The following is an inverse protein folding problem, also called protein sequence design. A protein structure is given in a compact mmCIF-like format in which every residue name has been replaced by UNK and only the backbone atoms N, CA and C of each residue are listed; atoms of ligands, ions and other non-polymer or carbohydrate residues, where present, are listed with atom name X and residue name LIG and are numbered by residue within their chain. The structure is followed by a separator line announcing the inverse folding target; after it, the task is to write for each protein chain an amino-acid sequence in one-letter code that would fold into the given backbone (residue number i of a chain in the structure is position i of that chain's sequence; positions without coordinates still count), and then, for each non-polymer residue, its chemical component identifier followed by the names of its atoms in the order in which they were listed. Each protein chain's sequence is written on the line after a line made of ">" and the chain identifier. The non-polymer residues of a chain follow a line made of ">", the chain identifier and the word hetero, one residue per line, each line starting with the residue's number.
data_IF_576672688810
#
_entry.id   IF_576672688810
#
_cell.length_a   1.000
_cell.length_b   1.000
_cell.length_c   1.000
_cell.angle_alpha   90.00
_cell.angle_beta   90.00
_cell.angle_gamma   90.00
#
_symmetry.space_group_name_H-M   'P 1'
#
loop_
_entity.id
_entity.type
_entity.pdbx_description
1 polymer ?
#
# COMPACT_ATOMS: atom_id res chain seq x y z
N UNK A 1 16.72 0.59 19.58
CA UNK A 1 17.06 0.33 18.29
C UNK A 1 18.33 0.90 17.88
N UNK A 2 19.86 -0.19 18.26
CA UNK A 2 21.17 0.06 18.11
C UNK A 2 21.48 -0.22 16.86
N UNK A 3 21.82 0.35 15.77
CA UNK A 3 22.01 0.19 14.22
C UNK A 3 23.41 0.57 13.96
N UNK A 4 23.82 -0.92 13.99
CA UNK A 4 25.01 -1.23 13.71
C UNK A 4 25.36 -0.08 12.43
N UNK A 5 26.15 0.35 11.95
CA UNK A 5 26.60 1.21 10.62
C UNK A 5 27.59 0.89 10.29
N UNK A 6 28.17 -0.09 9.26
CA UNK A 6 29.70 0.04 8.92
C UNK A 6 30.38 0.49 7.65
N UNK A 7 31.09 1.43 7.90
CA UNK A 7 31.89 1.88 6.57
C UNK A 7 32.79 1.61 6.20
N UNK A 8 32.10 0.59 4.82
CA UNK A 8 33.07 -0.20 3.87
C UNK A 8 33.94 0.70 2.96
N UNK A 9 35.46 0.48 2.80
CA UNK A 9 36.24 1.22 1.69
C UNK A 9 36.08 -0.12 0.54
N UNK A 10 35.62 0.11 -0.70
CA UNK A 10 35.94 -0.36 -1.71
C UNK A 10 36.97 0.67 -2.84
N UNK A 11 37.55 -0.06 -3.57
CA UNK A 11 38.60 -0.07 -4.61
C UNK A 11 37.67 0.13 -6.06
N UNK A 12 37.98 1.52 -6.28
CA UNK A 12 38.01 1.41 -7.68
C UNK A 12 38.88 1.68 -8.56
N UNK A 13 39.78 1.84 -8.81
CA UNK A 13 40.59 2.29 -9.60
C UNK A 13 42.04 1.99 -9.27
N UNK A 14 42.98 1.82 -10.03
CA UNK A 14 44.71 1.70 -8.93
C UNK A 14 45.52 1.75 -10.53
N UNK A 15 46.99 2.84 -10.46
CA UNK A 15 47.61 2.55 -11.05
C UNK A 15 49.15 3.18 -10.44
N UNK A 16 49.90 2.39 -11.04
CA UNK A 16 51.38 2.36 -10.50
C UNK A 16 52.36 3.83 -11.23
N UNK A 17 52.58 4.41 -10.14
CA UNK A 17 53.73 5.77 -10.10
C UNK A 17 54.89 5.22 -10.59
N UNK A 18 55.50 5.53 -11.91
CA UNK A 18 56.78 4.78 -12.41
C UNK A 18 57.78 5.75 -12.22
N UNK A 19 57.39 7.34 -11.96
CA UNK A 19 58.79 8.02 -11.85
C UNK A 19 59.02 8.57 -10.31
N UNK A 20 58.39 7.75 -9.18
CA UNK A 20 58.72 7.78 -8.07
C UNK A 20 59.26 7.00 -7.74
N UNK A 21 60.31 7.36 -6.40
CA UNK A 21 60.96 6.36 -5.22
C UNK A 21 60.32 6.14 -3.92
N UNK A 22 60.22 4.61 -3.67
CA UNK A 22 59.87 4.72 -2.16
C UNK A 22 60.62 5.14 -1.22
N UNK A 23 60.18 6.03 -0.50
CA UNK A 23 61.19 6.66 0.51
C UNK A 23 61.51 5.66 1.98
N UNK A 24 61.19 4.36 1.78
CA UNK A 24 61.56 3.35 2.81
C UNK A 24 62.71 2.30 2.07
N UNK A 25 62.08 1.76 0.68
CA UNK A 25 62.92 0.86 0.45
C UNK A 25 63.64 0.77 -1.06
N UNK A 26 63.56 2.63 -1.40
CA UNK A 26 64.61 3.07 -2.68
C UNK A 26 64.13 2.50 -3.57
N UNK A 27 63.26 1.40 -3.75
CA UNK A 27 62.93 0.92 -5.36
C UNK A 27 61.85 2.00 -6.41
N UNK A 28 62.32 2.25 -7.34
CA UNK A 28 61.48 2.73 -8.31
C UNK A 28 60.34 1.78 -8.76
N UNK A 29 59.04 2.49 -9.36
CA UNK A 29 58.18 1.73 -9.78
C UNK A 29 57.30 0.74 -9.03
N UNK A 30 57.64 0.85 -7.32
CA UNK A 30 56.79 0.25 -6.28
C UNK A 30 55.61 0.81 -5.49
N UNK A 31 55.07 1.64 -6.53
CA UNK A 31 54.52 3.24 -5.40
C UNK A 31 52.62 3.00 -6.39
N UNK A 32 51.75 2.13 -5.54
CA UNK A 32 50.45 2.42 -6.25
C UNK A 32 49.89 3.04 -5.44
N UNK A 33 48.79 3.83 -6.37
CA UNK A 33 48.02 5.10 -6.19
C UNK A 33 46.51 3.92 -6.50
N UNK A 34 45.55 3.78 -5.17
CA UNK A 34 44.54 3.68 -5.13
C UNK A 34 43.55 4.75 -5.06
N UNK A 35 42.25 4.51 -6.10
CA UNK A 35 40.94 5.36 -5.91
C UNK A 35 39.81 4.60 -5.52
N UNK A 36 39.55 5.16 -3.71
CA UNK A 36 38.64 4.19 -3.37
C UNK A 36 36.89 4.82 -3.06
N UNK A 37 36.18 4.09 -2.60
CA UNK A 37 34.67 4.42 -2.36
C UNK A 37 34.59 4.09 -1.10
N UNK A 38 33.75 5.35 -0.52
CA UNK A 38 33.54 4.65 1.04
C UNK A 38 32.23 4.82 0.93
N UNK A 39 31.18 3.48 1.58
CA UNK A 39 29.92 3.78 1.88
C UNK A 39 29.87 3.23 3.00
N UNK A 40 28.42 3.75 3.26
CA UNK A 40 27.99 3.46 5.13
C UNK A 40 26.84 2.25 4.58
N UNK A 41 27.03 0.79 5.15
CA UNK A 41 26.42 -0.27 5.08
C UNK A 41 25.58 -0.70 6.27
N UNK A 42 24.22 -0.68 6.36
CA UNK A 42 23.90 -1.71 7.52
C UNK A 42 23.32 -2.96 6.70
N UNK A 43 23.39 -2.86 5.37
CA UNK A 43 22.82 -4.16 4.93
C UNK A 43 23.17 -4.23 3.73
N UNK A 44 22.43 -3.57 2.88
CA UNK A 44 22.81 -2.59 1.66
C UNK A 44 23.63 -1.36 1.67
N UNK A 45 24.83 -0.81 0.60
CA UNK A 45 25.37 0.34 0.56
C UNK A 45 24.19 1.50 1.03
N UNK A 46 24.14 2.05 1.66
CA UNK A 46 22.75 2.98 1.73
C UNK A 46 23.18 4.76 1.44
N UNK A 47 24.56 5.04 1.80
CA UNK A 47 25.26 6.39 1.13
C UNK A 47 26.57 6.06 1.25
N UNK A 48 26.99 6.78 0.15
CA UNK A 48 28.31 7.46 -0.19
C UNK A 48 28.71 8.43 0.58
N UNK A 49 29.91 8.09 1.06
CA UNK A 49 30.58 8.87 2.13
C UNK A 49 31.75 9.67 1.13
N UNK A 50 31.84 9.16 -0.06
CA UNK A 50 32.92 10.14 -0.67
C UNK A 50 33.92 9.22 -1.61
N UNK A 51 34.87 9.79 -1.74
CA UNK A 51 36.04 9.11 -2.64
C UNK A 51 37.25 9.61 -1.98
N UNK A 52 38.11 8.32 -1.37
CA UNK A 52 39.47 8.39 -0.95
C UNK A 52 40.65 7.75 -1.63
N UNK A 53 41.54 8.36 -1.61
CA UNK A 53 43.05 7.70 -2.29
C UNK A 53 43.50 7.28 -1.20
N UNK A 54 44.02 6.27 -1.83
CA UNK A 54 44.76 5.09 -0.86
C UNK A 54 46.73 5.19 -1.64
N UNK A 55 47.96 5.13 -0.62
CA UNK A 55 49.34 4.99 -2.09
C UNK A 55 49.62 4.34 -0.88
N UNK A 56 50.09 3.28 -1.68
CA UNK A 56 50.92 1.83 -0.78
C UNK A 56 52.02 1.27 -1.85
N UNK A 57 53.52 1.22 -0.96
CA UNK A 57 54.35 0.86 -1.95
C UNK A 57 54.47 -1.03 -2.26
N UNK A 58 54.16 -1.12 -3.35
CA UNK A 58 53.75 -2.54 -3.41
C UNK A 58 55.40 -3.39 -3.31
N UNK A 59 56.60 -3.17 -2.76
CA UNK A 59 57.75 -4.06 -2.68
C UNK A 59 57.94 -4.28 -1.42
N UNK A 60 57.22 -3.11 -0.48
CA UNK A 60 57.92 -2.69 0.98
C UNK A 60 56.42 -2.87 2.25
N UNK A 61 55.39 -2.85 1.43
CA UNK A 61 54.33 -2.21 1.44
C UNK A 61 53.92 -1.11 2.95
N UNK A 62 54.73 -0.06 2.61
CA UNK A 62 54.67 1.27 3.49
C UNK A 62 53.60 1.84 2.89
N UNK A 63 52.85 2.32 3.86
CA UNK A 63 51.30 3.33 3.48
C UNK A 63 51.63 4.81 3.69
N UNK A 64 52.10 5.17 2.31
CA UNK A 64 52.67 6.74 2.61
C UNK A 64 51.69 7.39 2.79
N UNK A 65 49.73 6.82 2.36
CA UNK A 65 48.75 7.64 2.12
C UNK A 65 47.67 6.58 2.94
N UNK A 66 47.49 6.42 3.91
CA UNK A 66 45.82 5.48 4.41
C UNK A 66 44.58 6.17 3.80
N UNK A 67 43.73 5.41 3.33
CA UNK A 67 42.59 5.96 2.65
C UNK A 67 41.64 5.88 3.62
N UNK A 68 41.37 5.90 5.00
CA UNK A 68 40.69 5.45 6.35
C UNK A 68 40.83 6.71 7.02
N UNK A 69 41.90 7.44 7.15
CA UNK A 69 42.34 8.49 7.62
C UNK A 69 41.04 9.70 7.66
N UNK A 70 41.29 10.42 9.04
CA UNK A 70 40.43 11.71 8.70
C UNK A 70 41.34 12.62 7.98
N UNK A 71 40.71 13.73 7.15
CA UNK A 71 40.86 14.60 6.17
C UNK A 71 42.00 15.44 6.68
N UNK A 72 41.59 15.66 8.10
CA UNK A 72 42.42 16.60 8.63
C UNK A 72 44.04 16.53 8.76
N UNK A 73 44.12 14.93 8.92
CA UNK A 73 45.61 14.46 9.11
C UNK A 73 46.11 14.23 7.98
N UNK A 74 46.84 15.31 7.59
CA UNK A 74 48.03 15.67 6.49
C UNK A 74 49.54 15.01 6.83
N UNK A 75 49.60 14.16 6.13
CA UNK A 75 50.96 13.60 5.87
C UNK A 75 51.54 14.46 4.54
N UNK A 76 52.26 14.56 4.41
CA UNK A 76 53.45 15.43 3.61
C UNK A 76 53.84 13.79 3.22
N UNK A 77 53.35 14.07 1.26
CA UNK A 77 54.06 13.19 0.26
C UNK A 77 54.61 14.19 -0.86
N UNK A 78 54.87 13.76 -1.89
CA UNK A 78 56.11 13.74 -2.94
C UNK A 78 54.29 14.91 -3.68
N UNK A 79 55.42 15.86 -4.51
CA UNK A 79 54.15 16.85 -5.47
C UNK A 79 54.18 15.94 -6.45
N UNK A 80 54.74 14.94 -6.98
CA UNK A 80 54.45 13.83 -7.78
C UNK A 80 53.37 13.38 -7.27
N UNK A 81 53.63 12.82 -6.29
CA UNK A 81 51.91 11.66 -5.69
C UNK A 81 50.61 13.07 -5.60
N UNK A 82 51.20 14.13 -5.51
CA UNK A 82 49.86 14.87 -5.70
C UNK A 82 49.24 15.35 -7.02
N UNK A 83 50.38 15.65 -7.65
CA UNK A 83 49.88 15.51 -9.32
C UNK A 83 48.83 14.29 -9.47
N UNK A 84 49.22 13.14 -9.90
CA UNK A 84 48.73 12.06 -10.09
C UNK A 84 47.45 11.65 -9.34
N UNK A 85 47.18 11.95 -8.02
CA UNK A 85 45.75 12.14 -7.10
C UNK A 85 45.14 13.03 -8.04
N UNK A 86 45.45 13.94 -8.30
CA UNK A 86 44.72 15.15 -8.79
C UNK A 86 44.27 13.75 -10.41
N UNK A 87 44.76 13.79 -11.06
CA UNK A 87 44.95 13.00 -12.32
C UNK A 87 43.98 12.21 -12.18
N UNK A 88 44.01 10.98 -11.39
CA UNK A 88 43.25 9.63 -11.03
C UNK A 88 41.70 10.25 -10.68
N UNK A 89 41.23 11.27 -9.99
CA UNK A 89 40.42 12.12 -9.32
C UNK A 89 39.56 12.61 -10.69
N UNK A 90 39.81 13.11 -11.45
CA UNK A 90 39.80 14.24 -12.54
C UNK A 90 39.26 13.20 -13.34
N UNK A 91 40.30 11.89 -14.35
CA UNK A 91 39.67 11.07 -15.13
C UNK A 91 38.80 9.92 -14.43
N UNK A 92 38.38 9.46 -13.22
CA UNK A 92 37.85 8.76 -13.08
C UNK A 92 35.79 9.05 -12.65
N UNK A 93 35.37 8.82 -14.12
CA UNK A 93 34.06 8.98 -14.53
C UNK A 93 33.14 7.85 -13.72
N UNK A 94 31.88 8.55 -12.97
CA UNK A 94 31.06 8.35 -12.52
C UNK A 94 30.03 7.59 -12.90
N UNK A 95 29.84 6.43 -12.49
CA UNK A 95 28.58 6.15 -13.11
C UNK A 95 26.90 6.76 -12.33
N UNK A 96 25.84 6.79 -13.54
CA UNK A 96 24.53 7.42 -12.84
C UNK A 96 24.04 6.92 -11.53
N UNK A 97 24.36 5.07 -11.65
CA UNK A 97 23.94 4.61 -10.38
C UNK A 97 24.22 5.41 -9.21
N UNK A 98 25.99 5.74 -9.25
CA UNK A 98 26.12 6.33 -7.84
C UNK A 98 25.75 7.51 -7.29
N UNK A 99 25.04 8.29 -8.87
CA UNK A 99 24.48 9.50 -8.51
C UNK A 99 23.06 9.48 -7.73
N UNK A 100 22.34 8.19 -8.52
CA UNK A 100 21.01 8.24 -7.82
C UNK A 100 21.05 7.87 -6.74
N UNK A 101 21.56 6.77 -5.99
CA UNK A 101 21.35 5.78 -4.96
C UNK A 101 21.09 6.57 -4.08
N UNK A 102 21.74 7.84 -3.23
CA UNK A 102 21.44 7.92 -1.94
C UNK A 102 19.71 8.58 -2.01
N UNK A 103 19.79 9.91 -3.35
CA UNK A 103 18.59 10.73 -3.24
C UNK A 103 17.46 10.36 -3.52
N UNK A 104 17.67 9.06 -4.46
CA UNK A 104 16.46 8.67 -4.98
C UNK A 104 15.24 8.17 -4.21
N UNK A 105 16.24 7.35 -2.94
CA UNK A 105 15.42 7.37 -1.53
C UNK A 105 14.72 8.12 -0.44
N UNK A 106 15.32 9.19 -0.99
CA UNK A 106 14.58 10.61 -0.21
C UNK A 106 13.40 11.04 -1.28
N UNK A 107 13.81 11.02 -2.42
CA UNK A 107 12.31 11.85 -3.34
C UNK A 107 11.67 11.37 -3.48
N UNK A 108 11.67 9.70 -3.84
CA UNK A 108 10.88 8.81 -4.63
C UNK A 108 9.99 8.15 -3.27
N UNK A 109 10.57 7.26 -2.24
CA UNK A 109 9.57 6.94 -1.21
C UNK A 109 8.68 7.86 -0.41
N UNK A 110 8.75 9.59 -0.08
CA UNK A 110 8.02 10.44 -0.15
C UNK A 110 7.03 10.42 -0.78
N UNK A 111 7.50 10.46 -2.41
CA UNK A 111 5.65 10.74 -3.62
C UNK A 111 5.23 9.58 -3.54
N UNK A 112 5.72 8.79 -3.66
CA UNK A 112 4.88 7.22 -3.48
C UNK A 112 3.73 7.63 -2.37
N UNK A 113 3.97 7.96 -1.16
CA UNK A 113 3.26 7.85 -0.13
C UNK A 113 2.33 9.03 -0.26
N UNK A 114 2.69 10.21 -0.61
CA UNK A 114 1.83 11.14 -0.98
C UNK A 114 0.80 10.92 -1.96
N UNK A 115 1.22 10.27 -3.05
CA UNK A 115 0.60 9.74 -3.99
C UNK A 115 -0.59 8.58 -3.33
N UNK A 116 -0.11 7.88 -2.77
CA UNK A 116 -1.01 6.79 -1.77
C UNK A 116 -1.90 7.35 -1.15
N UNK A 117 -1.61 8.87 -0.65
CA UNK A 117 -2.77 9.29 0.07
C UNK A 117 -3.72 10.50 -0.12
N UNK A 118 -3.16 11.09 -1.66
CA UNK A 118 -3.75 11.32 -2.52
C UNK A 118 -4.68 9.95 -3.00
N UNK A 119 -4.58 9.18 -3.46
CA UNK A 119 -5.66 8.21 -3.56
C UNK A 119 -6.63 7.92 -3.01
N UNK A 120 -6.09 7.50 -1.66
CA UNK A 120 -7.15 7.16 -0.74
C UNK A 120 -8.23 8.36 -0.16
N UNK A 121 -7.50 9.39 -0.41
CA UNK A 121 -8.30 10.89 0.06
C UNK A 121 -9.41 11.11 -0.85
N UNK A 122 -9.15 10.54 -2.30
CA UNK A 122 -10.12 11.15 -3.50
C UNK A 122 -11.47 9.67 -3.39
N UNK A 123 -10.92 8.46 -3.45
CA UNK A 123 -11.18 7.36 -3.38
C UNK A 123 -12.98 7.19 -1.96
N UNK A 124 -12.09 7.56 -0.95
CA UNK A 124 -13.19 8.18 0.64
C UNK A 124 -14.45 9.01 0.41
N UNK A 125 -13.88 9.60 -0.41
CA UNK A 125 -14.62 11.21 -0.74
C UNK A 125 -16.43 10.71 -1.49
N UNK A 126 -15.31 9.87 -2.63
CA UNK A 126 -16.50 9.85 -3.51
C UNK A 126 -17.32 8.61 -3.14
N UNK A 127 -16.81 7.41 -1.90
CA UNK A 127 -17.65 6.53 -1.00
C UNK A 127 -18.66 7.14 -0.16
N UNK A 128 -17.96 8.11 0.81
CA UNK A 128 -18.51 9.06 1.63
C UNK A 128 -20.15 9.49 0.56
N UNK A 129 -19.85 10.56 -0.01
CA UNK A 129 -21.41 10.75 -1.08
C UNK A 129 -22.40 9.88 -1.58
N UNK A 130 -21.86 9.16 -2.02
CA UNK A 130 -22.72 7.80 -2.17
C UNK A 130 -23.13 7.06 -1.14
N UNK A 131 -22.66 7.11 0.18
CA UNK A 131 -23.21 6.21 1.40
C UNK A 131 -24.10 7.45 2.08
N UNK A 132 -24.04 8.47 1.54
CA UNK A 132 -25.07 9.61 2.13
C UNK A 132 -26.52 9.39 1.53
N UNK A 133 -26.34 9.29 -0.15
CA UNK A 133 -27.43 9.06 -1.00
C UNK A 133 -28.18 7.85 -0.76
N UNK A 134 -27.87 6.74 -0.51
CA UNK A 134 -28.28 5.50 0.43
C UNK A 134 -28.51 5.43 1.47
N UNK A 135 -28.50 6.07 1.99
CA UNK A 135 -28.85 6.24 3.60
C UNK A 135 -30.05 6.99 3.67
N UNK A 136 -30.20 8.20 2.44
CA UNK A 136 -31.13 8.63 2.58
C UNK A 136 -32.37 8.35 1.64
N UNK A 137 -32.19 7.41 1.17
CA UNK A 137 -33.27 6.43 -0.04
C UNK A 137 -33.48 5.63 1.56
N UNK A 138 -32.37 4.71 1.85
CA UNK A 138 -33.18 3.82 3.05
C UNK A 138 -33.84 4.47 4.57
N UNK A 139 -33.99 5.74 4.59
CA UNK A 139 -34.67 6.56 5.54
C UNK A 139 -35.70 6.71 5.01
N UNK A 140 -36.17 6.68 4.00
CA UNK A 140 -37.36 7.15 3.17
C UNK A 140 -37.58 5.85 1.79
N UNK A 141 -37.45 4.84 2.53
CA UNK A 141 -38.07 3.49 1.53
C UNK A 141 -39.35 3.62 0.54
N UNK A 142 -39.31 3.24 -0.19
CA UNK A 142 -40.84 3.39 -1.07
C UNK A 142 -40.94 1.79 -1.60
N UNK A 143 -42.16 1.56 -2.00
CA UNK A 143 -42.63 0.53 -2.99
C UNK A 143 -42.30 0.66 -3.83
N UNK A 144 -41.69 -0.53 -4.50
CA UNK A 144 -40.79 -0.55 -5.76
C UNK A 144 -39.25 -0.56 -5.90
N UNK A 145 -38.71 -0.18 -4.63
CA UNK A 145 -37.26 -0.09 -4.19
C UNK A 145 -36.62 -1.89 -4.13
N UNK A 146 -36.08 -1.81 -4.73
CA UNK A 146 -34.95 -3.08 -4.73
C UNK A 146 -33.54 -3.11 -3.92
N UNK A 147 -33.41 -3.90 -2.90
CA UNK A 147 -31.98 -3.69 -2.17
C UNK A 147 -31.50 -4.58 -2.61
N UNK A 148 -30.20 -4.74 -2.37
CA UNK A 148 -28.91 -5.92 -2.54
C UNK A 148 -28.76 -5.68 -1.08
N UNK A 149 -28.94 -7.01 -0.63
CA UNK A 149 -28.91 -7.60 0.63
C UNK A 149 -28.01 -8.55 0.90
N UNK A 150 -27.76 -9.01 1.80
CA UNK A 150 -27.46 -10.33 3.05
C UNK A 150 -28.57 -11.25 2.64
N UNK A 151 -29.01 -12.36 2.94
CA UNK A 151 -30.09 -13.12 3.49
C UNK A 151 -30.11 -14.33 3.83
N UNK A 152 -30.41 -14.59 4.79
CA UNK A 152 -30.51 -16.09 5.53
C UNK A 152 -32.34 -16.66 5.34
N UNK A 153 -31.82 -18.14 4.83
CA UNK A 153 -32.81 -19.01 5.00
C UNK A 153 -32.72 -19.54 6.31
N UNK A 154 -33.59 -20.25 6.92
CA UNK A 154 -34.30 -21.39 7.94
C UNK A 154 -32.98 -22.40 7.91
N UNK A 155 -31.85 -22.31 8.73
CA UNK A 155 -30.90 -22.93 9.00
C UNK A 155 -29.81 -23.08 7.69
N UNK A 156 -29.89 -22.33 6.93
CA UNK A 156 -28.62 -21.53 5.94
C UNK A 156 -28.09 -20.27 6.45
N UNK A 157 -26.48 -20.77 5.31
CA UNK A 157 -25.36 -19.77 5.57
C UNK A 157 -26.16 -18.37 5.42
N UNK A 158 -25.85 -17.25 5.30
CA UNK A 158 -26.11 -15.89 4.48
C UNK A 158 -25.74 -16.34 3.33
N UNK A 159 -26.57 -15.57 2.27
CA UNK A 159 -26.38 -15.16 1.30
C UNK A 159 -26.52 -14.02 0.43
N UNK A 160 -25.99 -13.40 -0.96
CA UNK A 160 -26.39 -12.70 -1.14
C UNK A 160 -27.73 -12.83 -2.00
N UNK A 161 -28.91 -12.02 -2.00
CA UNK A 161 -30.00 -11.48 -2.79
C UNK A 161 -30.43 -10.39 -3.12
N UNK A 162 -31.41 -10.32 -4.19
CA UNK A 162 -32.70 -9.11 -4.44
C UNK A 162 -33.12 -8.96 -3.41
N UNK A 163 -34.04 -7.90 -2.63
CA UNK A 163 -34.80 -7.64 -1.91
C UNK A 163 -36.10 -6.53 -2.16
N UNK A 164 -36.60 -6.92 -2.98
CA UNK A 164 -37.97 -6.07 -3.46
C UNK A 164 -38.86 -5.47 -2.45
N UNK A 165 -39.54 -4.58 -1.84
CA UNK A 165 -40.22 -3.82 -1.14
C UNK A 165 -41.44 -3.79 -2.23
N UNK A 166 -42.41 -4.18 -1.76
CA UNK A 166 -43.76 -4.38 -2.34
C UNK A 166 -44.86 -3.46 -1.69
N UNK A 167 -44.97 -3.21 -0.67
CA UNK A 167 -45.29 -2.23 0.47
C UNK A 167 -45.39 -1.80 1.70
N UNK A 168 -45.36 -0.77 1.97
CA UNK A 168 -45.55 0.00 3.31
C UNK A 168 -46.75 0.08 4.38
N UNK A 169 -46.78 -0.64 5.59
CA UNK A 169 -48.00 -0.34 5.75
C UNK A 169 -47.61 0.00 7.13
N UNK A 170 -47.69 1.63 8.08
CA UNK A 170 -47.59 2.07 9.09
C UNK A 170 -45.48 2.10 9.18
N UNK A 171 -45.61 1.36 10.31
CA UNK A 171 -44.11 0.63 10.75
C UNK A 171 -43.76 -0.57 10.06
N UNK A 172 -44.29 -1.23 9.11
CA UNK A 172 -43.91 -2.40 8.45
C UNK A 172 -43.77 -2.08 6.84
N UNK A 173 -43.13 -3.21 7.00
CA UNK A 173 -42.60 -3.18 5.36
C UNK A 173 -42.45 -4.94 5.01
N UNK A 174 -43.32 -4.74 3.12
CA UNK A 174 -43.21 -6.38 3.22
C UNK A 174 -42.35 -6.30 2.08
N UNK A 175 -41.83 -7.32 2.43
CA UNK A 175 -40.55 -7.51 1.17
C UNK A 175 -40.73 -8.72 0.16
N UNK A 176 -40.30 -9.01 -0.88
CA UNK A 176 -39.96 -10.34 -1.56
C UNK A 176 -38.53 -10.52 -1.63
N UNK A 177 -38.22 -11.57 -1.86
CA UNK A 177 -36.48 -11.72 -2.12
C UNK A 177 -36.30 -12.44 -3.62
N UNK A 178 -35.40 -12.35 -4.31
CA UNK A 178 -35.13 -13.13 -5.85
C UNK A 178 -35.03 -14.46 -5.24
N UNK A 179 -35.33 -15.38 -6.02
CA UNK A 179 -35.42 -16.58 -6.45
C UNK A 179 -34.17 -16.94 -6.60
N UNK A 180 -33.08 -16.82 -7.48
CA UNK A 180 -31.54 -16.64 -7.84
C UNK A 180 -31.21 -16.08 -6.07
N UNK A 181 -29.93 -16.59 -5.42
CA UNK A 181 -29.24 -16.19 -4.51
C UNK A 181 -27.63 -16.47 -4.81
N UNK A 182 -26.72 -15.83 -4.15
CA UNK A 182 -25.23 -15.92 -4.75
C UNK A 182 -24.59 -16.26 -3.27
N UNK A 183 -23.72 -17.37 -3.71
CA UNK A 183 -22.94 -17.38 -2.10
C UNK A 183 -22.28 -15.83 -1.56
N UNK A 184 -22.06 -16.60 -0.13
CA UNK A 184 -21.55 -15.15 0.98
C UNK A 184 -20.25 -14.62 0.52
N UNK A 185 -19.35 -14.89 -0.37
CA UNK A 185 -18.30 -14.60 -1.15
C UNK A 185 -18.80 -14.58 -2.63
N UNK A 186 -19.10 -13.17 -2.57
CA UNK A 186 -19.07 -13.02 -4.29
C UNK A 186 -18.56 -11.64 -5.07
N UNK A 187 -18.36 -11.96 -6.00
CA UNK A 187 -18.12 -11.32 -7.28
C UNK A 187 -18.98 -10.32 -7.94
N UNK A 188 -18.52 -8.83 -8.54
CA UNK A 188 -19.50 -8.16 -9.50
C UNK A 188 -20.19 -9.06 -10.28
N UNK A 189 -19.22 -9.85 -11.24
CA UNK A 189 -19.99 -10.38 -12.33
C UNK A 189 -21.07 -11.85 -11.88
N UNK A 190 -21.03 -12.08 -9.92
CA UNK A 190 -22.33 -12.94 -10.20
C UNK A 190 -23.57 -12.07 -9.67
N UNK A 191 -23.53 -10.53 -9.24
CA UNK A 191 -24.43 -9.70 -8.50
C UNK A 191 -24.93 -9.31 -9.93
N UNK A 192 -24.09 -9.36 -11.14
CA UNK A 192 -25.00 -8.77 -12.48
C UNK A 192 -25.43 -10.12 -12.86
N UNK A 193 -25.89 -11.33 -12.60
CA UNK A 193 -26.55 -12.31 -12.77
C UNK A 193 -27.91 -12.00 -12.69
N UNK A 194 -28.25 -11.54 -11.09
CA UNK A 194 -29.57 -11.18 -10.74
C UNK A 194 -30.13 -10.44 -11.18
N UNK A 195 -31.28 -10.50 -11.72
CA UNK A 195 -32.37 -9.74 -12.29
C UNK A 195 -33.24 -9.14 -11.82
N UNK A 196 -33.47 -8.21 -11.68
CA UNK A 196 -34.47 -7.10 -10.91
C UNK A 196 -35.74 -6.74 -11.87
N UNK A 197 -36.00 -7.98 -13.03
CA UNK A 197 -37.26 -8.05 -13.31
C UNK A 197 -38.05 -8.59 -12.44
N UNK A 198 -39.59 -8.50 -12.71
CA UNK A 198 -40.90 -9.01 -11.44
C UNK A 198 -40.93 -10.24 -11.66
N UNK A 199 -40.90 -10.98 -12.44
CA UNK A 199 -40.44 -12.85 -12.51
C UNK A 199 -39.40 -13.33 -11.88
N UNK A 200 -37.85 -12.74 -11.77
CA UNK A 200 -36.70 -13.17 -11.17
C UNK A 200 -37.34 -13.04 -9.36
N UNK A 201 -38.19 -12.28 -8.78
CA UNK A 201 -38.96 -12.89 -7.36
C UNK A 201 -39.79 -13.71 -7.05
N UNK A 202 -39.32 -14.20 -5.95
CA UNK A 202 -40.21 -15.04 -5.21
C UNK A 202 -41.76 -14.58 -4.96
N UNK A 203 -42.74 -15.64 -4.64
CA UNK A 203 -44.12 -15.16 -4.31
C UNK A 203 -44.03 -14.75 -2.57
N UNK A 204 -42.95 -15.55 -1.65
CA UNK A 204 -43.38 -15.44 -0.24
C UNK A 204 -43.50 -14.05 0.01
N UNK A 205 -44.07 -13.33 0.63
CA UNK A 205 -44.05 -12.03 1.39
C UNK A 205 -43.49 -12.54 2.95
N UNK A 206 -42.44 -11.59 3.53
CA UNK A 206 -41.99 -11.68 4.56
C UNK A 206 -42.16 -10.02 4.89
N UNK A 207 -43.15 -10.27 6.20
CA UNK A 207 -43.44 -8.88 7.00
C UNK A 207 -42.08 -8.58 8.08
N UNK A 208 -41.48 -7.39 7.87
CA UNK A 208 -40.14 -6.82 8.12
C UNK A 208 -40.70 -5.19 8.95
N UNK A 209 -39.91 -5.00 10.05
CA UNK A 209 -40.22 -3.93 10.60
C UNK A 209 -39.37 -2.31 9.78
N UNK A 210 -39.76 -1.43 9.75
CA UNK A 210 -39.24 -0.32 8.86
C UNK A 210 -38.42 0.29 9.46
N UNK A 211 -37.15 0.65 8.73
CA UNK A 211 -35.58 0.65 9.18
C UNK A 211 -35.76 2.30 10.08
N UNK A 212 -35.60 2.26 11.17
CA UNK A 212 -36.16 2.80 12.36
C UNK A 212 -34.79 3.27 13.34
N UNK A 213 -33.66 3.14 12.99
CA UNK A 213 -32.64 2.99 13.49
C UNK A 213 -31.14 2.89 13.01
N UNK A 214 -30.52 2.99 12.37
CA UNK A 214 -29.34 2.61 11.49
C UNK A 214 -27.98 3.47 12.24
N UNK A 215 -28.19 2.94 13.66
CA UNK A 215 -26.76 3.16 14.40
C UNK A 215 -25.80 1.79 13.71
N UNK A 216 -24.79 2.11 13.66
CA UNK A 216 -23.92 1.22 13.09
C UNK A 216 -23.36 0.92 11.44
N UNK A 217 -22.47 0.11 11.59
CA UNK A 217 -21.39 -0.09 10.11
C UNK A 217 -22.92 -0.95 9.00
N UNK A 218 -23.77 -1.06 9.21
CA UNK A 218 -24.81 -1.64 7.85
C UNK A 218 -26.27 -0.65 7.82
N UNK A 219 -26.44 -0.24 6.77
CA UNK A 219 -27.10 0.50 6.44
C UNK A 219 -29.11 0.20 6.43
N UNK A 220 -29.25 -0.81 6.82
CA UNK A 220 -30.59 -1.73 7.18
C UNK A 220 -30.69 -2.55 7.79
N UNK A 221 -30.85 -3.21 8.59
CA UNK A 221 -31.75 -4.79 8.51
C UNK A 221 -32.65 -5.37 8.86
N UNK A 222 -32.69 -6.25 8.06
CA UNK A 222 -34.03 -7.28 7.63
C UNK A 222 -34.74 -8.09 8.95
N UNK A 223 -35.49 -7.38 10.05
CA UNK A 223 -36.21 -8.56 10.90
C UNK A 223 -37.47 -8.88 10.76
N UNK A 224 -37.76 -10.38 11.18
CA UNK A 224 -39.06 -10.64 11.19
C UNK A 224 -39.69 -10.79 12.40
N UNK A 225 -40.81 -10.33 13.29
CA UNK A 225 -40.85 -10.38 14.45
C UNK A 225 -42.27 -11.82 14.33
N UNK A 226 -41.78 -12.60 15.37
CA UNK A 226 -42.33 -13.90 15.25
C UNK A 226 -43.46 -13.41 16.71
N UNK A 227 -44.47 -14.33 16.62
CA UNK A 227 -44.89 -14.41 18.30
C UNK A 227 -44.73 -16.28 18.47
N UNK A 228 -44.78 -16.39 19.74
CA UNK A 228 -44.20 -17.42 19.64
C UNK A 228 -45.65 -18.04 20.65
N UNK A 229 -46.20 -19.34 21.32
CA UNK A 229 -47.27 -19.95 21.25
C UNK A 229 -47.61 -19.15 22.84
N UNK A 230 -46.73 -18.77 23.25
CA UNK A 230 -46.64 -17.73 24.73
C UNK A 230 -47.02 -16.41 24.78
N UNK A 231 -46.98 -16.07 23.70
CA UNK A 231 -47.04 -14.69 23.09
C UNK A 231 -46.26 -13.80 22.71
N UNK A 232 -44.88 -14.13 23.38
CA UNK A 232 -43.58 -13.54 23.64
C UNK A 232 -43.31 -13.19 21.93
N UNK A 233 -42.87 -12.14 21.82
CA UNK A 233 -42.03 -11.26 20.62
C UNK A 233 -40.62 -11.70 20.59
N UNK A 234 -40.25 -12.29 19.15
CA UNK A 234 -38.67 -12.86 18.83
C UNK A 234 -38.45 -12.10 17.79
N UNK A 235 -36.81 -11.34 17.68
CA UNK A 235 -36.87 -11.00 16.43
C UNK A 235 -36.31 -11.93 15.99
N UNK A 236 -36.30 -12.11 14.68
CA UNK A 236 -35.39 -13.17 13.47
C UNK A 236 -34.91 -12.77 12.65
N UNK A 237 -33.75 -12.73 12.35
CA UNK A 237 -32.68 -11.80 11.76
C UNK A 237 -32.91 -12.69 9.93
N UNK A 238 -33.25 -11.87 9.22
CA UNK A 238 -33.20 -12.21 7.78
C UNK A 238 -31.88 -12.09 7.09
N UNK A 239 -31.30 -10.66 7.17
CA UNK A 239 -30.49 -10.49 6.38
C UNK A 239 -29.95 -8.16 6.64
N UNK A 240 -29.45 -8.11 6.04
CA UNK A 240 -28.82 -6.58 6.06
C UNK A 240 -28.60 -6.33 4.41
N UNK A 241 -29.08 -5.23 4.66
CA UNK A 241 -28.61 -4.35 3.37
C UNK A 241 -27.19 -4.07 3.21
N UNK A 242 -26.20 -4.20 1.81
CA UNK A 242 -25.24 -3.95 2.02
C UNK A 242 -24.74 -2.66 1.70
N UNK A 243 -23.28 -2.19 2.66
CA UNK A 243 -22.69 -1.03 2.41
C UNK A 243 -21.63 -1.05 1.82
N UNK A 244 -21.07 0.27 1.10
CA UNK A 244 -20.24 0.41 0.16
C UNK A 244 -19.38 0.50 1.20
N UNK A 245 -18.93 0.28 2.23
CA UNK A 245 -17.80 0.19 3.26
C UNK A 245 -17.78 -0.89 3.64
N UNK A 246 -18.41 -2.06 3.10
CA UNK A 246 -18.25 -3.95 3.73
C UNK A 246 -17.40 -4.35 2.87
N UNK A 247 -16.07 -4.04 2.53
CA UNK A 247 -14.46 -4.27 2.19
C UNK A 247 -14.86 -4.94 0.71
N UNK A 248 -15.89 -4.45 -0.08
CA UNK A 248 -15.62 -5.38 -1.67
C UNK A 248 -16.21 -3.81 -2.38
N UNK A 249 -15.30 -3.34 -2.98
CA UNK A 249 -15.44 -2.19 -3.74
C UNK A 249 -16.82 -2.16 -4.56
N UNK A 250 -17.80 -2.44 -4.38
CA UNK A 250 -19.31 -2.26 -5.04
C UNK A 250 -19.39 -0.79 -5.42
N UNK A 251 -18.77 -0.42 -6.47
CA UNK A 251 -19.13 0.67 -6.86
C UNK A 251 -20.45 0.40 -7.90
N UNK A 252 -21.12 -0.25 -7.44
CA UNK A 252 -22.35 -0.58 -8.22
C UNK A 252 -23.74 -0.04 -7.41
N UNK A 253 -24.88 0.49 -7.87
CA UNK A 253 -25.94 0.79 -7.58
C UNK A 253 -26.97 -0.46 -6.35
N UNK A 254 -26.78 0.04 -5.33
CA UNK A 254 -27.48 -1.11 -4.18
C UNK A 254 -28.43 -0.70 -3.59
N UNK A 255 -29.14 -0.29 -4.51
CA UNK A 255 -30.81 0.40 -4.70
C UNK A 255 -31.01 0.87 -5.89
N UNK A 256 -32.33 0.40 -6.29
CA UNK A 256 -32.78 0.66 -7.61
C UNK A 256 -34.52 0.59 -7.41
N UNK A 257 -34.53 2.51 -7.37
CA UNK A 257 -35.78 2.59 -7.12
C UNK A 257 -36.45 3.03 -8.58
N UNK A 258 -37.73 2.30 -8.57
CA UNK A 258 -38.64 2.04 -9.53
C UNK A 258 -38.99 3.38 -10.02
N UNK A 259 -38.94 4.00 -11.19
CA UNK A 259 -39.16 5.14 -11.93
C UNK A 259 -40.79 5.38 -11.97
#
# INVERSE_FOLDING_TARGET
>A
MIYVYEIVTKPLTSKIISEEICPVCNKNECIELTLYMRYTTLVIPFFGMGRKTGVVCTNCGEVLKNPDVSVFAKKKYSANIEAEIKQIRNNYKRTLWQLLYPWSFCIVLPLIVLIALGYNKINNKSIEKKSEEYAALITNPQSGDIYKSTWSQENSQLQGALVKLIRIDADTMYVIRSKEMIPMSFSKAEWDKLSSNADAFDSKEYKVKKFTDLNGDNFGQFFMYNKDDNGKITPKYLGAILNNNAAMDLNFETIERAK
#
